data_IF_271577926705
#
_entry.id   IF_271577926705
#
_cell.length_a   1.000
_cell.length_b   1.000
_cell.length_c   1.000
_cell.angle_alpha   90.00
_cell.angle_beta   90.00
_cell.angle_gamma   90.00
#
_symmetry.space_group_name_H-M   'P 1'
#
loop_
_entity.id
_entity.type
_entity.pdbx_description
1 polymer ?
#
# COMPACT_ATOMS: atom_id res chain seq x y z
N UNK A 1 -26.65 10.99 -14.64
CA UNK A 1 -25.92 10.28 -15.60
C UNK A 1 -25.10 9.55 -15.58
N UNK A 2 -24.40 9.27 -13.69
CA UNK A 2 -23.91 8.38 -13.44
C UNK A 2 -24.46 6.28 -12.61
N UNK A 3 -25.33 6.37 -12.60
CA UNK A 3 -26.71 5.39 -12.49
C UNK A 3 -26.59 4.55 -13.81
N UNK A 4 -26.62 5.18 -14.63
CA UNK A 4 -26.88 3.82 -15.98
C UNK A 4 -25.82 3.49 -16.65
N UNK A 5 -24.22 3.84 -16.14
CA UNK A 5 -23.04 2.97 -16.07
C UNK A 5 -22.21 2.25 -15.16
N UNK A 6 -23.25 1.79 -14.22
CA UNK A 6 -22.58 0.55 -13.32
C UNK A 6 -22.31 -0.39 -13.73
N UNK A 7 -22.65 -0.79 -14.92
CA UNK A 7 -22.07 -2.34 -15.80
C UNK A 7 -20.80 -2.04 -16.00
N UNK A 8 -20.64 -0.81 -16.37
CA UNK A 8 -18.71 -0.45 -16.98
C UNK A 8 -17.75 -0.84 -15.81
N UNK A 9 -18.45 -0.08 -14.64
CA UNK A 9 -17.23 -0.57 -13.33
C UNK A 9 -17.01 -1.87 -12.90
N UNK A 10 -17.67 -2.95 -13.59
CA UNK A 10 -17.86 -4.22 -13.47
C UNK A 10 -17.00 -4.87 -14.52
N UNK A 11 -17.10 -4.16 -15.91
CA UNK A 11 -16.51 -4.54 -17.31
C UNK A 11 -14.72 -4.57 -16.42
N UNK A 12 -15.00 -3.61 -16.04
CA UNK A 12 -13.36 -2.56 -15.76
C UNK A 12 -12.28 -3.75 -14.87
N UNK A 13 -13.15 -4.26 -13.83
CA UNK A 13 -12.73 -5.17 -13.01
C UNK A 13 -12.66 -6.44 -13.60
N UNK A 14 -13.48 -6.74 -14.46
CA UNK A 14 -13.16 -8.07 -15.15
C UNK A 14 -12.22 -8.20 -16.19
N UNK A 15 -12.16 -7.51 -17.01
CA UNK A 15 -10.59 -6.89 -17.67
C UNK A 15 -9.58 -6.73 -16.76
N UNK A 16 -9.24 -6.23 -15.32
CA UNK A 16 -7.88 -6.02 -14.67
C UNK A 16 -7.98 -7.81 -13.96
N UNK A 17 -8.97 -8.36 -14.14
CA UNK A 17 -8.90 -9.99 -13.36
C UNK A 17 -8.20 -11.02 -14.50
N UNK A 18 -8.68 -10.33 -15.91
CA UNK A 18 -8.26 -11.16 -17.11
C UNK A 18 -6.75 -10.91 -17.43
N UNK A 19 -6.28 -9.42 -17.22
CA UNK A 19 -5.10 -9.14 -17.43
C UNK A 19 -4.22 -9.53 -16.32
N UNK A 20 -4.40 -9.84 -15.08
CA UNK A 20 -4.04 -10.34 -13.72
C UNK A 20 -3.32 -11.39 -13.81
N UNK A 21 -4.40 -12.40 -14.33
CA UNK A 21 -4.04 -13.81 -14.45
C UNK A 21 -3.17 -14.43 -15.98
N UNK A 22 -3.25 -13.43 -16.69
CA UNK A 22 -2.78 -13.54 -17.92
C UNK A 22 -0.97 -13.14 -17.57
N UNK A 23 -0.89 -12.01 -16.42
CA UNK A 23 0.29 -11.48 -16.81
C UNK A 23 1.24 -12.18 -15.77
N UNK A 24 0.39 -13.22 -14.41
CA UNK A 24 0.60 -14.44 -14.29
C UNK A 24 1.25 -15.44 -14.00
N UNK A 25 0.42 -16.31 -15.55
CA UNK A 25 0.40 -16.99 -16.02
C UNK A 25 1.73 -16.87 -16.94
N UNK A 26 2.06 -15.79 -17.53
CA UNK A 26 3.42 -15.40 -18.13
C UNK A 26 4.43 -15.62 -17.61
N UNK A 27 4.43 -15.23 -16.28
CA UNK A 27 5.57 -14.99 -15.27
C UNK A 27 6.02 -16.10 -15.12
N UNK A 28 4.77 -17.42 -14.91
CA UNK A 28 5.30 -18.19 -14.43
C UNK A 28 5.84 -19.30 -15.84
N UNK A 29 5.66 -19.04 -16.82
CA UNK A 29 6.28 -19.16 -18.16
C UNK A 29 7.69 -18.95 -18.42
N UNK A 30 7.93 -17.32 -17.99
CA UNK A 30 9.03 -17.05 -18.21
C UNK A 30 9.84 -18.17 -17.21
N UNK A 31 9.26 -18.34 -16.14
CA UNK A 31 10.05 -19.26 -14.78
C UNK A 31 10.68 -19.84 -15.63
N UNK A 32 9.92 -21.01 -17.13
CA UNK A 32 10.30 -21.92 -17.39
C UNK A 32 11.24 -21.89 -18.67
N UNK A 33 10.82 -20.52 -19.37
CA UNK A 33 12.07 -20.38 -20.94
C UNK A 33 13.07 -20.12 -19.99
N UNK A 34 13.30 -19.52 -18.46
CA UNK A 34 14.31 -19.46 -18.16
C UNK A 34 15.39 -20.48 -17.79
N UNK A 35 14.45 -21.82 -17.01
CA UNK A 35 15.29 -22.90 -16.74
C UNK A 35 16.03 -23.34 -17.91
N UNK A 36 14.91 -23.57 -19.18
CA UNK A 36 15.63 -24.37 -20.58
C UNK A 36 16.44 -23.37 -21.16
N UNK A 37 16.55 -22.11 -21.17
CA UNK A 37 18.02 -21.11 -21.37
C UNK A 37 19.31 -21.33 -20.43
N UNK A 38 18.87 -21.59 -18.89
CA UNK A 38 19.68 -22.24 -17.92
C UNK A 38 20.46 -23.77 -18.39
N UNK A 39 19.63 -25.10 -18.63
CA UNK A 39 20.03 -25.83 -19.27
C UNK A 39 20.65 -25.94 -20.67
N UNK A 40 20.12 -25.63 -21.30
CA UNK A 40 20.99 -25.03 -22.87
C UNK A 40 22.60 -24.58 -22.65
N UNK A 41 22.36 -23.54 -22.07
CA UNK A 41 24.20 -23.07 -21.49
C UNK A 41 24.51 -24.02 -20.96
N UNK A 42 24.00 -24.33 -20.11
CA UNK A 42 24.46 -25.88 -19.33
C UNK A 42 25.29 -27.32 -20.04
N UNK A 43 24.30 -27.49 -21.41
CA UNK A 43 24.59 -28.56 -21.96
C UNK A 43 25.40 -28.11 -23.04
N UNK A 44 25.95 -26.94 -22.79
CA UNK A 44 26.89 -26.00 -24.55
C UNK A 44 25.90 -26.22 -25.57
N UNK A 45 24.55 -26.04 -25.74
CA UNK A 45 23.44 -25.89 -27.11
C UNK A 45 23.54 -24.56 -27.38
N UNK A 46 24.43 -24.51 -28.62
CA UNK A 46 24.73 -23.04 -28.66
C UNK A 46 22.90 -22.73 -29.83
N UNK A 47 22.99 -23.71 -30.85
CA UNK A 47 21.60 -23.65 -31.47
C UNK A 47 20.62 -23.73 -30.76
N UNK A 48 20.00 -24.28 -29.76
CA UNK A 48 19.10 -24.48 -28.99
C UNK A 48 19.17 -22.79 -27.78
N UNK A 49 19.97 -22.37 -27.96
CA UNK A 49 20.65 -20.98 -26.76
C UNK A 49 19.70 -19.92 -27.47
N UNK A 50 20.29 -19.98 -28.50
CA UNK A 50 19.52 -18.06 -29.51
C UNK A 50 18.00 -18.73 -29.35
N UNK A 51 17.66 -19.89 -30.05
CA UNK A 51 16.35 -19.74 -30.41
C UNK A 51 15.61 -19.77 -28.68
N UNK A 52 15.81 -20.35 -27.85
CA UNK A 52 15.05 -19.86 -26.46
C UNK A 52 15.34 -18.64 -25.96
N UNK A 53 16.58 -17.43 -26.44
CA UNK A 53 16.69 -16.23 -26.19
C UNK A 53 15.89 -15.36 -26.92
N UNK A 54 15.31 -16.05 -28.16
CA UNK A 54 14.53 -15.31 -29.09
C UNK A 54 13.36 -15.45 -28.84
N UNK A 55 12.87 -16.84 -28.30
CA UNK A 55 11.26 -16.26 -27.54
C UNK A 55 11.78 -16.09 -26.50
N UNK A 56 12.34 -16.07 -25.31
CA UNK A 56 12.14 -15.15 -23.96
C UNK A 56 12.31 -13.71 -24.49
N UNK A 57 12.53 -13.07 -25.55
CA UNK A 57 12.92 -11.65 -26.05
C UNK A 57 11.52 -11.44 -26.33
N UNK A 58 10.95 -12.16 -27.16
CA UNK A 58 9.46 -11.94 -27.68
C UNK A 58 8.44 -11.90 -26.57
N UNK A 59 8.83 -12.67 -25.30
CA UNK A 59 7.95 -13.24 -24.24
C UNK A 59 7.61 -11.57 -23.67
N UNK A 60 8.72 -11.16 -23.38
CA UNK A 60 9.18 -9.31 -22.77
C UNK A 60 8.57 -8.48 -23.89
N UNK A 61 8.38 -8.56 -25.30
CA UNK A 61 7.71 -7.51 -25.77
C UNK A 61 5.82 -7.76 -25.67
N UNK A 62 5.46 -8.97 -25.68
CA UNK A 62 4.29 -9.41 -25.21
C UNK A 62 3.30 -8.90 -23.87
N UNK A 63 4.75 -9.36 -22.35
CA UNK A 63 4.45 -9.25 -21.20
C UNK A 63 3.80 -7.89 -21.04
N UNK A 64 5.24 -6.79 -21.33
CA UNK A 64 5.05 -5.61 -20.66
C UNK A 64 4.04 -4.53 -21.27
N UNK A 65 3.73 -4.42 -22.24
CA UNK A 65 2.02 -4.16 -22.92
C UNK A 65 0.91 -4.06 -21.87
N UNK A 66 1.12 -5.81 -21.39
CA UNK A 66 -0.33 -6.17 -20.57
C UNK A 66 -0.09 -5.80 -19.34
N UNK A 67 1.47 -5.84 -18.56
CA UNK A 67 1.28 -5.56 -17.79
C UNK A 67 1.45 -4.05 -17.08
N UNK A 68 1.80 -3.16 -18.14
CA UNK A 68 1.38 -1.24 -18.35
C UNK A 68 0.09 -1.29 -17.85
N UNK A 69 -0.72 -1.52 -19.11
CA UNK A 69 -2.43 -1.92 -19.44
C UNK A 69 -3.15 -2.20 -18.12
N UNK A 70 -2.53 -2.93 -17.79
CA UNK A 70 -3.53 -4.28 -16.61
C UNK A 70 -2.91 -2.83 -15.22
N UNK A 71 -1.71 -2.14 -14.87
CA UNK A 71 -1.81 -0.90 -14.52
C UNK A 71 -2.52 0.33 -14.23
N UNK A 72 -2.46 0.67 -15.70
CA UNK A 72 -3.79 1.76 -16.46
C UNK A 72 -4.46 1.89 -16.17
N UNK A 73 -5.58 0.29 -16.25
CA UNK A 73 -6.88 0.25 -15.83
C UNK A 73 -7.29 0.19 -14.41
N UNK A 74 -6.14 -0.47 -13.40
CA UNK A 74 -6.54 -0.04 -11.97
C UNK A 74 -6.64 1.20 -11.78
N UNK A 75 -5.37 2.23 -12.34
CA UNK A 75 -5.51 4.00 -11.80
C UNK A 75 -6.91 4.29 -12.72
N UNK A 76 -7.33 3.62 -13.88
CA UNK A 76 -8.48 4.29 -14.14
C UNK A 76 -9.57 4.15 -13.27
N UNK A 77 -9.75 2.72 -13.03
CA UNK A 77 -10.81 2.15 -12.28
C UNK A 77 -11.29 3.27 -10.76
N UNK A 78 -9.78 3.57 -10.03
CA UNK A 78 -10.08 4.05 -9.00
C UNK A 78 -10.35 5.43 -9.06
N UNK A 79 -9.91 5.86 -10.26
CA UNK A 79 -10.63 7.52 -10.75
C UNK A 79 -11.85 7.57 -10.66
N UNK A 80 -12.61 6.82 -11.43
CA UNK A 80 -13.99 6.66 -11.35
C UNK A 80 -14.54 6.58 -10.54
N UNK A 81 -14.07 5.46 -9.05
CA UNK A 81 -14.72 5.08 -8.06
C UNK A 81 -14.56 6.50 -7.07
N UNK A 82 -12.91 7.41 -7.31
CA UNK A 82 -13.27 8.66 -6.51
C UNK A 82 -13.69 9.48 -6.85
N UNK A 83 -14.18 9.92 -8.17
CA UNK A 83 -15.40 10.84 -8.58
C UNK A 83 -16.88 10.50 -8.35
N UNK A 84 -17.18 9.13 -8.46
CA UNK A 84 -18.11 8.61 -7.74
C UNK A 84 -18.22 8.83 -6.54
N UNK A 85 -17.44 8.68 -5.12
CA UNK A 85 -17.61 8.89 -3.99
C UNK A 85 -17.75 10.43 -3.98
N UNK A 86 -16.79 10.93 -4.32
CA UNK A 86 -16.43 12.66 -4.25
C UNK A 86 -17.94 12.96 -4.62
N UNK A 87 -18.46 12.72 -5.51
CA UNK A 87 -20.13 13.56 -5.71
C UNK A 87 -21.10 13.20 -4.80
N UNK A 88 -20.87 11.71 -4.19
CA UNK A 88 -21.96 11.33 -3.22
C UNK A 88 -21.92 11.78 -2.14
N UNK A 89 -21.02 12.15 -1.62
CA UNK A 89 -20.43 12.82 -0.27
C UNK A 89 -20.64 14.35 -0.30
N UNK A 90 -20.39 14.88 -1.56
CA UNK A 90 -20.98 16.37 -1.54
C UNK A 90 -22.13 16.71 -1.92
N UNK A 91 -22.99 15.45 -2.55
CA UNK A 91 -24.24 15.95 -2.72
C UNK A 91 -24.68 15.39 -1.22
N UNK A 92 -24.40 14.72 0.01
CA UNK A 92 -25.12 14.47 1.34
C UNK A 92 -24.69 15.64 1.95
N UNK A 93 -23.61 15.97 1.62
CA UNK A 93 -22.93 16.99 2.43
C UNK A 93 -23.77 18.89 2.33
N UNK A 94 -24.17 18.71 1.28
CA UNK A 94 -25.39 19.61 0.67
C UNK A 94 -26.73 19.39 0.99
N UNK A 95 -27.18 18.35 1.52
CA UNK A 95 -28.50 17.94 1.69
C UNK A 95 -28.94 18.34 3.06
N UNK A 96 -30.46 18.85 3.29
CA UNK A 96 -30.64 18.94 4.34
C UNK A 96 -29.52 20.43 5.41
N UNK A 97 -28.71 21.19 4.87
CA UNK A 97 -28.06 21.99 5.27
C UNK A 97 -27.04 21.48 6.36
N UNK A 98 -26.73 20.07 5.65
CA UNK A 98 -25.65 19.22 6.65
C UNK A 98 -24.44 20.58 6.73
N UNK A 99 -24.15 21.21 5.57
CA UNK A 99 -22.78 21.79 5.73
C UNK A 99 -22.95 22.84 6.55
N UNK A 100 -24.25 23.27 7.30
CA UNK A 100 -24.16 24.67 8.36
C UNK A 100 -23.90 23.73 9.77
N UNK A 101 -24.99 22.57 10.09
CA UNK A 101 -24.82 21.99 11.36
C UNK A 101 -23.40 21.61 11.35
N UNK A 102 -22.26 20.82 10.59
CA UNK A 102 -21.36 20.12 10.28
C UNK A 102 -19.94 21.55 10.77
N UNK A 103 -20.42 22.94 10.49
CA UNK A 103 -19.65 23.76 10.41
C UNK A 103 -18.95 23.90 11.83
N UNK A 104 -17.31 23.76 11.77
CA UNK A 104 -16.44 24.02 12.75
C UNK A 104 -16.65 25.11 13.41
N UNK A 105 -17.50 26.35 13.37
CA UNK A 105 -17.30 27.30 13.98
C UNK A 105 -18.13 27.41 15.46
N UNK A 106 -18.84 26.15 15.54
CA UNK A 106 -20.22 25.69 16.40
C UNK A 106 -19.64 24.80 16.89
N UNK A 107 -18.58 25.61 17.92
CA UNK A 107 -17.83 24.58 18.96
C UNK A 107 -18.75 23.46 19.76
N UNK A 108 -20.20 23.67 19.28
CA UNK A 108 -20.46 22.74 21.37
C UNK A 108 -21.50 21.43 20.42
N UNK A 109 -21.42 21.33 18.32
CA UNK A 109 -22.54 20.09 17.98
C UNK A 109 -21.58 18.95 17.29
N UNK A 110 -21.05 18.80 16.68
CA UNK A 110 -20.31 17.67 15.56
C UNK A 110 -19.34 16.74 15.95
N UNK A 111 -19.31 16.17 16.18
CA UNK A 111 -18.36 15.29 15.83
C UNK A 111 -17.32 14.88 14.75
N UNK A 112 -17.50 15.62 13.78
CA UNK A 112 -16.97 15.69 12.51
C UNK A 112 -15.94 16.90 12.26
N UNK A 113 -15.03 16.31 12.26
CA UNK A 113 -13.87 17.28 11.72
C UNK A 113 -13.74 17.51 10.58
N UNK A 114 -12.81 18.87 10.18
CA UNK A 114 -12.70 19.12 8.57
C UNK A 114 -12.98 18.09 7.27
N UNK A 115 -14.68 18.45 7.09
CA UNK A 115 -15.28 17.74 6.15
C UNK A 115 -15.13 18.13 4.85
N UNK A 116 -14.05 18.94 4.80
CA UNK A 116 -13.52 19.08 3.46
C UNK A 116 -12.36 18.65 3.24
N UNK A 117 -11.61 18.27 4.46
CA UNK A 117 -10.13 17.57 4.14
C UNK A 117 -10.53 16.05 3.76
N UNK A 118 -12.00 15.53 4.59
CA UNK A 118 -12.74 14.03 4.31
C UNK A 118 -12.97 13.88 2.93
N UNK A 119 -13.87 14.98 2.41
CA UNK A 119 -13.70 14.62 1.21
C UNK A 119 -13.28 14.83 0.39
N UNK A 120 -12.22 15.35 0.15
CA UNK A 120 -10.82 15.56 -0.89
C UNK A 120 -9.58 14.24 -0.61
N UNK A 121 -9.23 14.42 0.12
CA UNK A 121 -7.74 13.59 0.89
C UNK A 121 -8.21 12.35 1.30
N UNK A 122 -9.37 12.11 2.10
CA UNK A 122 -9.47 10.98 3.06
C UNK A 122 -10.20 9.86 1.45
N UNK A 123 -10.92 10.43 0.80
CA UNK A 123 -11.71 10.14 -0.43
C UNK A 123 -10.65 9.68 -1.42
N UNK A 124 -9.44 9.99 -1.59
CA UNK A 124 -8.67 9.52 -2.56
C UNK A 124 -7.86 8.89 -2.06
N UNK A 125 -7.19 9.18 -0.36
CA UNK A 125 -6.93 8.12 0.34
C UNK A 125 -7.63 6.76 -0.01
N UNK A 126 -8.81 6.65 0.34
CA UNK A 126 -9.44 5.49 0.27
C UNK A 126 -9.70 4.32 -1.00
N UNK A 127 -10.17 5.35 -1.48
CA UNK A 127 -10.12 5.04 -3.10
C UNK A 127 -8.89 3.96 -3.53
N UNK A 128 -8.07 4.64 -3.59
CA UNK A 128 -6.49 4.65 -3.91
C UNK A 128 -6.31 3.39 -3.46
N UNK A 129 -5.86 3.24 -1.73
CA UNK A 129 -5.69 2.15 -1.41
C UNK A 129 -6.19 0.91 -1.19
N UNK A 130 -7.55 0.96 -1.10
CA UNK A 130 -8.46 0.01 -0.99
C UNK A 130 -8.38 -0.70 -2.28
N UNK A 131 -8.49 -0.20 -3.26
CA UNK A 131 -8.49 -0.91 -4.65
C UNK A 131 -6.82 -1.00 -5.18
N UNK A 132 -6.04 -0.78 -4.17
CA UNK A 132 -4.61 -1.45 -4.22
C UNK A 132 -4.08 -2.71 -3.73
N UNK A 133 -5.26 -2.82 -2.26
CA UNK A 133 -4.83 -3.93 -1.53
C UNK A 133 -5.78 -5.04 -2.11
N UNK A 134 -6.49 -4.69 -2.68
CA UNK A 134 -7.73 -5.82 -3.14
C UNK A 134 -6.70 -6.92 -4.13
N UNK A 135 -6.55 -5.60 -5.35
CA UNK A 135 -5.93 -5.91 -6.41
C UNK A 135 -4.54 -6.79 -5.91
N UNK A 136 -3.99 -6.14 -5.18
CA UNK A 136 -2.49 -6.75 -4.86
C UNK A 136 -2.53 -7.62 -3.82
N UNK A 137 -3.83 -8.40 -3.11
CA UNK A 137 -4.23 -9.21 -2.39
C UNK A 137 -4.52 -10.35 -3.41
N UNK A 138 -5.11 -10.25 -4.49
CA UNK A 138 -5.32 -11.13 -5.36
C UNK A 138 -4.25 -11.47 -6.21
N UNK A 139 -3.05 -10.79 -6.57
CA UNK A 139 -2.56 -11.00 -7.24
C UNK A 139 -1.24 -11.81 -6.60
N UNK A 140 -1.03 -11.32 -5.10
CA UNK A 140 -0.06 -12.26 -4.30
C UNK A 140 -0.67 -13.59 -4.22
N UNK A 141 -2.27 -13.75 -4.11
CA UNK A 141 -2.89 -15.26 -3.90
C UNK A 141 -2.60 -15.81 -5.00
N UNK A 142 -3.05 -15.25 -6.11
CA UNK A 142 -2.15 -16.22 -7.84
C UNK A 142 -0.98 -16.42 -7.95
N UNK A 143 -0.07 -15.32 -7.47
CA UNK A 143 1.32 -15.67 -7.40
C UNK A 143 1.85 -16.88 -6.53
N UNK A 144 1.25 -16.79 -5.47
CA UNK A 144 1.73 -17.91 -4.45
C UNK A 144 0.66 -19.13 -4.68
N UNK A 145 -0.13 -18.80 -4.99
CA UNK A 145 -1.03 -20.44 -5.66
C UNK A 145 0.03 -20.94 -6.86
N UNK A 146 0.24 -20.23 -7.55
CA UNK A 146 0.97 -20.46 -8.59
C UNK A 146 2.21 -20.94 -8.64
N UNK A 147 2.52 -20.49 -8.14
CA UNK A 147 3.99 -21.08 -7.43
C UNK A 147 4.93 -22.41 -7.27
N UNK A 148 3.94 -22.44 -5.81
CA UNK A 148 3.18 -23.40 -5.20
C UNK A 148 2.95 -24.57 -5.89
N UNK A 149 2.04 -24.32 -6.75
CA UNK A 149 1.46 -25.58 -7.38
C UNK A 149 2.54 -26.30 -8.69
N UNK A 150 3.32 -25.21 -9.20
CA UNK A 150 4.53 -25.35 -9.90
C UNK A 150 5.81 -25.96 -8.92
N UNK A 151 5.75 -25.82 -8.09
CA UNK A 151 7.14 -26.27 -7.22
C UNK A 151 6.72 -28.02 -6.76
N UNK A 152 5.34 -28.23 -6.28
CA UNK A 152 4.99 -29.21 -6.40
C UNK A 152 5.17 -30.00 -6.86
N UNK A 153 4.43 -29.97 -8.28
CA UNK A 153 4.74 -31.05 -9.51
C UNK A 153 6.17 -31.13 -9.82
N UNK A 154 7.62 -30.24 -9.42
CA UNK A 154 8.36 -30.47 -10.18
C UNK A 154 8.95 -31.08 -8.71
N UNK A 155 8.71 -30.98 -7.28
CA UNK A 155 9.70 -31.72 -6.14
C UNK A 155 8.45 -31.35 -5.09
N UNK A 156 8.02 -32.22 -4.55
CA UNK A 156 7.12 -32.23 -2.95
C UNK A 156 8.20 -32.28 -2.24
N UNK A 157 9.57 -32.52 -2.16
CA UNK A 157 10.49 -32.29 -0.71
C UNK A 157 10.81 -31.28 -0.65
N UNK A 158 11.34 -30.84 -2.35
CA UNK A 158 11.99 -28.86 -2.17
C UNK A 158 10.68 -28.52 -1.39
N UNK A 159 9.26 -28.41 -2.06
CA UNK A 159 8.44 -27.66 -1.56
C UNK A 159 8.26 -27.93 -0.05
N UNK A 160 8.45 -28.65 0.50
CA UNK A 160 8.29 -29.09 2.17
C UNK A 160 9.47 -28.11 3.46
N UNK A 161 10.56 -28.50 2.47
CA UNK A 161 11.49 -28.15 3.22
C UNK A 161 11.98 -26.11 2.65
N UNK A 162 10.89 -25.75 1.84
CA UNK A 162 10.73 -24.57 2.15
C UNK A 162 9.87 -23.99 2.87
N UNK A 163 8.96 -24.29 3.04
CA UNK A 163 7.64 -24.20 4.30
C UNK A 163 8.59 -23.96 5.60
N UNK A 164 9.30 -25.24 6.12
CA UNK A 164 10.00 -25.41 6.76
C UNK A 164 10.81 -24.11 7.21
N UNK A 165 11.54 -24.13 5.93
CA UNK A 165 12.33 -22.88 6.24
C UNK A 165 11.70 -21.20 6.35
N UNK A 166 10.86 -20.92 5.60
CA UNK A 166 9.94 -20.06 5.86
C UNK A 166 8.79 -19.80 6.99
N UNK A 167 8.47 -21.26 7.78
CA UNK A 167 8.28 -21.10 9.00
C UNK A 167 9.15 -20.79 10.26
N UNK A 168 10.68 -21.07 9.64
CA UNK A 168 11.34 -21.06 10.86
C UNK A 168 11.97 -19.35 10.47
N UNK A 169 12.30 -19.26 9.49
CA UNK A 169 12.42 -17.64 9.40
C UNK A 169 11.69 -16.71 9.83
N UNK A 170 10.08 -17.24 9.97
CA UNK A 170 9.18 -16.15 9.74
C UNK A 170 9.17 -16.18 11.32
N UNK A 171 9.23 -17.46 12.07
CA UNK A 171 9.43 -17.26 13.84
C UNK A 171 10.33 -16.44 14.80
N UNK A 172 11.54 -16.85 13.86
CA UNK A 172 12.98 -15.65 14.42
C UNK A 172 12.41 -14.35 13.90
N UNK A 173 11.90 -13.97 13.11
CA UNK A 173 11.48 -12.45 12.93
C UNK A 173 10.29 -11.95 13.66
N UNK A 174 9.32 -12.52 13.74
CA UNK A 174 8.58 -12.38 14.82
C UNK A 174 9.22 -12.18 16.60
N UNK A 175 9.55 -13.14 16.76
CA UNK A 175 10.07 -13.17 17.73
C UNK A 175 11.30 -11.84 18.00
N UNK A 176 11.70 -11.42 17.08
CA UNK A 176 13.03 -10.07 17.05
C UNK A 176 12.20 -9.08 17.15
N UNK A 177 11.36 -9.00 15.64
CA UNK A 177 10.12 -7.88 15.86
C UNK A 177 9.42 -7.43 17.20
N UNK A 178 9.03 -8.80 17.80
CA UNK A 178 8.03 -8.12 19.39
C UNK A 178 8.89 -6.65 20.50
N UNK A 179 10.39 -6.45 20.61
CA UNK A 179 10.84 -5.75 20.80
C UNK A 179 10.60 -4.33 20.23
N UNK A 180 10.89 -4.25 18.35
CA UNK A 180 10.95 -3.60 17.64
C UNK A 180 9.43 -2.37 18.08
N UNK A 181 8.36 -3.63 18.44
CA UNK A 181 6.82 -2.56 18.47
C UNK A 181 7.20 -1.44 19.49
N UNK A 182 7.82 -2.48 20.47
CA UNK A 182 7.32 -1.76 21.61
C UNK A 182 8.88 -0.27 21.93
N UNK A 183 9.65 -0.58 21.10
CA UNK A 183 10.69 0.39 20.78
C UNK A 183 10.08 1.79 20.09
N UNK A 184 9.40 1.42 19.08
CA UNK A 184 8.59 2.64 18.15
C UNK A 184 7.70 2.96 18.80
N UNK A 185 6.92 2.40 19.96
CA UNK A 185 5.42 3.15 20.41
C UNK A 185 6.75 3.88 21.44
N UNK A 186 7.95 3.77 22.33
CA UNK A 186 8.29 4.62 23.07
C UNK A 186 9.03 5.42 22.39
N UNK A 187 10.02 5.81 21.07
CA UNK A 187 10.17 6.75 20.59
C UNK A 187 8.66 8.06 19.67
N UNK A 188 7.68 6.86 19.43
CA UNK A 188 6.77 7.84 19.27
C UNK A 188 6.43 8.80 20.51
N UNK A 189 6.16 8.14 21.21
CA UNK A 189 5.70 8.89 22.92
C UNK A 189 6.58 9.92 23.29
N UNK A 190 7.97 9.34 22.95
CA UNK A 190 8.95 10.70 23.43
C UNK A 190 8.88 11.66 22.34
N UNK A 191 8.88 11.25 21.06
CA UNK A 191 8.85 12.43 19.87
C UNK A 191 7.25 13.40 20.51
N UNK A 192 6.34 12.70 20.94
CA UNK A 192 5.44 13.43 21.14
C UNK A 192 5.44 14.35 22.17
N UNK A 193 5.74 13.99 23.54
CA UNK A 193 6.23 14.51 24.66
C UNK A 193 6.52 15.93 24.60
N UNK A 194 7.75 15.85 23.39
CA UNK A 194 8.84 16.96 23.41
C UNK A 194 7.98 17.63 22.04
N UNK A 195 7.53 17.25 21.23
CA UNK A 195 6.57 18.35 20.54
C UNK A 195 5.43 19.02 21.52
N UNK A 196 4.88 18.33 22.64
CA UNK A 196 3.82 18.84 23.64
C UNK A 196 4.74 20.24 24.05
N UNK A 197 5.89 19.99 24.35
CA UNK A 197 6.91 20.78 25.40
C UNK A 197 6.71 22.03 24.27
N UNK A 198 7.09 22.25 23.00
CA UNK A 198 7.23 23.27 22.70
C UNK A 198 5.77 23.66 22.29
N UNK A 199 4.85 23.04 22.00
CA UNK A 199 3.37 23.77 22.06
C UNK A 199 3.17 24.11 23.39
N UNK A 200 3.42 23.72 24.32
CA UNK A 200 3.33 24.41 25.58
C UNK A 200 3.95 25.89 25.97
N UNK A 201 5.26 25.58 25.06
CA UNK A 201 5.38 26.93 24.99
C UNK A 201 5.33 28.58 24.03
N UNK A 202 4.63 27.81 23.11
CA UNK A 202 3.72 28.63 22.27
C UNK A 202 2.57 29.56 23.02
N UNK A 203 1.99 28.40 23.70
CA UNK A 203 0.58 28.31 24.13
C UNK A 203 1.01 29.24 25.14
N UNK A 204 1.93 29.17 26.16
CA UNK A 204 2.20 30.14 26.94
C UNK A 204 3.47 31.30 27.09
N UNK A 205 3.58 31.73 26.14
CA UNK A 205 4.84 32.47 25.59
C UNK A 205 4.43 33.82 26.49
N UNK A 206 3.68 34.43 26.27
CA UNK A 206 3.35 35.80 27.21
C UNK A 206 3.67 35.56 28.25
N UNK A 207 3.36 34.48 29.76
CA UNK A 207 3.50 34.30 30.75
C UNK A 207 5.05 33.61 31.49
N UNK A 208 6.01 33.54 30.28
CA UNK A 208 6.91 33.40 29.71
C UNK A 208 8.18 34.52 29.78
N UNK A 209 7.58 35.42 28.87
CA UNK A 209 8.30 36.31 28.82
C UNK A 209 8.19 37.61 30.07
N UNK A 210 6.95 37.21 30.64
CA UNK A 210 6.66 38.41 31.80
C UNK A 210 7.06 37.71 32.69
N UNK A 211 7.75 36.65 33.10
CA UNK A 211 8.70 36.09 34.94
C UNK A 211 10.01 35.47 33.59
N UNK A 212 10.40 35.95 33.01
CA UNK A 212 11.88 35.50 32.05
C UNK A 212 11.96 34.10 32.36
N UNK A 213 10.97 33.41 31.95
CA UNK A 213 10.94 31.81 32.27
C UNK A 213 11.60 31.00 31.10
N UNK A 214 12.54 31.65 30.67
CA UNK A 214 12.78 31.27 29.45
C UNK A 214 14.03 29.86 29.02
N UNK A 215 14.91 30.62 30.48
CA UNK A 215 15.94 29.12 30.91
C UNK A 215 15.62 27.67 31.64
N UNK A 216 14.38 28.10 32.81
CA UNK A 216 13.64 27.04 33.20
C UNK A 216 12.94 26.02 31.80
N UNK A 217 12.21 26.62 31.26
CA UNK A 217 11.34 26.18 29.44
C UNK A 217 12.74 25.34 28.69
N UNK A 218 13.83 25.81 28.38
CA UNK A 218 14.42 25.65 27.40
C UNK A 218 15.21 24.44 28.04
N UNK A 219 15.70 24.02 29.42
CA UNK A 219 16.10 23.08 30.06
C UNK A 219 15.48 21.75 30.32
N UNK A 220 14.09 22.17 30.18
CA UNK A 220 13.33 21.06 30.12
C UNK A 220 12.74 20.73 28.76
N UNK A 221 12.54 21.23 28.03
CA UNK A 221 12.73 21.23 26.78
C UNK A 221 13.85 19.95 26.01
N UNK A 222 15.00 20.68 26.65
CA UNK A 222 16.41 20.26 26.39
C UNK A 222 16.30 18.30 26.57
N UNK A 223 15.95 18.63 28.10
CA UNK A 223 15.87 16.88 28.98
C UNK A 223 14.44 16.20 27.88
N UNK A 224 13.57 16.95 27.49
CA UNK A 224 12.68 15.92 26.69
C UNK A 224 13.26 15.46 25.08
N UNK A 225 14.39 16.21 24.82
CA UNK A 225 15.41 15.92 23.81
C UNK A 225 16.03 15.22 23.70
N UNK A 226 16.69 15.36 25.30
CA UNK A 226 17.36 14.09 25.75
C UNK A 226 16.82 12.49 25.62
N UNK A 227 15.94 12.17 25.90
CA UNK A 227 14.48 11.36 26.20
C UNK A 227 14.55 10.23 24.83
N UNK A 228 14.53 11.62 23.75
CA UNK A 228 14.18 11.19 22.36
C UNK A 228 15.95 10.41 21.49
N UNK A 229 16.93 11.12 21.96
CA UNK A 229 18.17 10.55 20.92
C UNK A 229 19.05 9.83 22.09
#
# INVERSE_FOLDING_TARGET
>A
QLKNRKWLHWLFLGIIVIMLLAVNGINAGIGFIARDLTNALVEKQQDGFYRILGIYACCFVVAVPIRVSQIFFTFKLGLIWREWLSKSLVKDYMTNKAYYQINPNDEDQTDVDNPDQRITEDTRAFTYQSLNLTVGVFDALLTFSLNILILLTISKTLTFSLFAYAAFATSILLFAGRNLVKLDYDQLRYEADFRYGLVHIRDNAESIAFYSGENPERNETERRLSEVV
#
